data_IF_695529964778
#
_entry.id   IF_695529964778
#
_cell.length_a   1.000
_cell.length_b   1.000
_cell.length_c   1.000
_cell.angle_alpha   90.00
_cell.angle_beta   90.00
_cell.angle_gamma   90.00
#
_symmetry.space_group_name_H-M   'P 1'
#
loop_
_entity.id
_entity.type
_entity.pdbx_description
1 polymer ?
#
# COMPACT_ATOMS: atom_id res chain seq x y z
N UNK A 1 20.02 7.93 5.88
CA UNK A 1 19.46 7.36 5.14
C UNK A 1 18.70 5.39 5.85
N UNK A 2 17.42 5.39 5.53
CA UNK A 2 17.06 3.97 5.68
C UNK A 2 17.40 3.36 4.81
N UNK A 3 17.92 2.02 4.85
CA UNK A 3 17.87 0.68 4.11
C UNK A 3 16.38 0.09 5.12
N UNK A 4 14.79 -0.13 4.73
CA UNK A 4 13.79 -0.85 5.67
C UNK A 4 14.29 -2.02 5.35
N UNK A 5 14.11 -3.02 6.17
CA UNK A 5 14.11 -4.22 6.36
C UNK A 5 12.66 -4.61 6.56
N UNK A 6 11.88 -5.14 5.80
CA UNK A 6 10.01 -5.06 6.08
C UNK A 6 10.30 -6.00 7.09
N UNK A 7 11.17 -7.30 6.97
CA UNK A 7 10.59 -8.64 7.99
C UNK A 7 11.08 -8.25 9.60
N UNK A 8 11.78 -6.92 9.76
CA UNK A 8 12.05 -6.54 10.86
C UNK A 8 10.73 -5.16 11.02
N UNK A 9 9.91 -5.32 10.49
CA UNK A 9 8.33 -4.75 10.64
C UNK A 9 7.28 -5.42 11.06
N UNK A 10 6.65 -5.17 12.38
CA UNK A 10 5.66 -6.09 12.76
C UNK A 10 4.40 -5.68 11.78
N UNK A 11 3.76 -6.50 10.67
CA UNK A 11 2.47 -6.04 10.16
C UNK A 11 1.08 -5.75 11.07
N UNK A 12 0.38 -4.72 10.41
CA UNK A 12 -0.75 -4.55 10.82
C UNK A 12 -1.94 -5.26 10.06
N UNK A 13 -2.82 -5.84 10.56
CA UNK A 13 -4.20 -6.14 10.19
C UNK A 13 -5.11 -5.59 9.99
N UNK A 14 -5.42 -4.82 9.32
CA UNK A 14 -6.47 -3.59 8.98
C UNK A 14 -7.91 -3.80 8.67
N UNK A 15 -7.94 -4.64 7.60
CA UNK A 15 -8.56 -6.21 7.23
C UNK A 15 -8.66 -7.22 7.29
N UNK A 16 -10.08 -8.03 7.28
CA UNK A 16 -9.52 -9.47 7.56
C UNK A 16 -8.81 -10.03 6.17
N UNK A 17 -7.73 -10.32 6.55
CA UNK A 17 -6.58 -11.22 5.73
C UNK A 17 -5.57 -10.46 4.67
N UNK A 18 -6.03 -8.90 5.38
CA UNK A 18 -4.73 -7.99 4.69
C UNK A 18 -4.14 -7.62 5.58
N UNK A 19 -2.76 -7.63 5.74
CA UNK A 19 -1.64 -7.31 6.48
C UNK A 19 -0.70 -5.92 5.88
N UNK A 20 -0.61 -4.92 6.61
CA UNK A 20 0.15 -3.89 5.95
C UNK A 20 1.51 -3.59 6.52
N UNK A 21 2.22 -2.97 6.23
CA UNK A 21 3.65 -2.17 6.80
C UNK A 21 3.69 -1.19 6.08
N UNK A 22 3.47 0.05 6.71
CA UNK A 22 3.39 1.72 6.02
C UNK A 22 4.57 2.21 6.33
N UNK A 23 5.97 2.19 6.05
CA UNK A 23 7.17 3.26 6.06
C UNK A 23 6.85 4.53 5.75
N UNK A 24 6.73 5.72 6.30
CA UNK A 24 6.80 6.71 5.15
C UNK A 24 7.94 7.86 6.15
N UNK A 25 8.06 8.53 5.28
CA UNK A 25 8.71 10.02 4.97
C UNK A 25 8.34 11.44 5.38
N UNK A 26 8.89 12.46 4.48
CA UNK A 26 7.69 13.58 4.66
C UNK A 26 6.60 13.78 3.59
N UNK A 27 7.25 13.27 2.20
CA UNK A 27 6.21 13.12 1.30
C UNK A 27 5.82 11.78 0.95
N UNK A 28 6.59 11.04 0.66
CA UNK A 28 6.13 9.97 0.41
C UNK A 28 5.74 8.47 1.78
N UNK A 29 4.51 7.70 1.14
CA UNK A 29 4.24 6.65 2.67
C UNK A 29 4.44 5.46 1.34
N UNK A 30 5.04 4.26 1.86
CA UNK A 30 5.45 3.16 1.27
C UNK A 30 4.42 1.96 1.75
N UNK A 31 3.80 1.40 1.08
CA UNK A 31 2.66 0.23 1.73
C UNK A 31 3.03 -0.97 1.35
N UNK A 32 3.66 -2.17 2.02
CA UNK A 32 3.67 -3.47 1.83
C UNK A 32 2.74 -4.29 2.49
N UNK A 33 1.36 -4.34 1.62
CA UNK A 33 0.54 -5.17 1.55
C UNK A 33 0.41 -6.45 1.54
N UNK A 34 0.65 -7.53 2.00
CA UNK A 34 -0.19 -8.99 1.83
C UNK A 34 -1.25 -9.02 1.89
N UNK A 35 -2.17 -10.19 1.42
CA UNK A 35 -3.50 -10.32 0.96
C UNK A 35 -3.34 -11.51 0.60
N UNK A 36 -3.81 -12.41 1.93
CA UNK A 36 -4.43 -13.73 1.91
C UNK A 36 -5.66 -14.20 0.56
N UNK A 37 -5.38 -15.25 -0.21
CA UNK A 37 -6.88 -15.34 -0.90
C UNK A 37 -8.11 -14.96 -0.71
N UNK A 38 -8.82 -14.47 -1.66
CA UNK A 38 -9.87 -13.41 -1.47
C UNK A 38 -10.17 -12.68 -0.34
N UNK A 39 -8.94 -11.95 0.43
CA UNK A 39 -8.57 -11.14 0.78
C UNK A 39 -9.47 -9.48 -0.07
N UNK A 40 -10.13 -8.71 0.56
CA UNK A 40 -10.93 -7.58 -0.01
C UNK A 40 -10.27 -6.27 0.52
N UNK A 41 -9.87 -5.68 -0.17
CA UNK A 41 -9.89 -3.75 -0.06
C UNK A 41 -11.31 -3.32 -0.37
N UNK A 42 -12.36 -2.81 0.28
CA UNK A 42 -13.21 -2.64 -0.11
C UNK A 42 -13.17 -1.35 -1.15
N UNK A 43 -14.48 -1.03 -1.91
CA UNK A 43 -14.38 0.48 -2.76
C UNK A 43 -14.15 1.68 -1.75
N UNK A 44 -13.49 2.30 -2.01
CA UNK A 44 -12.85 3.57 -1.20
C UNK A 44 -12.31 4.39 -2.60
N UNK A 45 -11.67 5.53 -2.14
CA UNK A 45 -11.21 6.66 -2.27
C UNK A 45 -10.48 7.72 -1.02
N UNK A 46 -9.76 8.23 -1.34
CA UNK A 46 -8.72 9.01 -0.50
C UNK A 46 -7.96 10.14 -1.66
N UNK A 47 -7.98 11.64 -1.14
CA UNK A 47 -7.40 12.60 -2.00
C UNK A 47 -5.97 12.34 -2.18
N UNK A 48 -5.06 11.81 -1.82
CA UNK A 48 -3.72 11.15 -1.79
C UNK A 48 -4.01 10.74 -3.19
N UNK A 49 -2.84 10.78 -3.98
CA UNK A 49 -2.32 9.90 -5.42
C UNK A 49 -1.45 8.41 -4.66
N UNK A 50 -2.25 7.43 -5.21
CA UNK A 50 -1.79 6.57 -5.02
C UNK A 50 -0.83 5.58 -6.54
N UNK A 51 0.52 5.35 -6.31
CA UNK A 51 0.80 4.25 -6.83
C UNK A 51 1.40 2.89 -6.64
N UNK A 52 1.22 2.17 -7.28
CA UNK A 52 1.84 0.81 -6.85
C UNK A 52 2.19 -0.32 -7.84
N UNK A 53 2.64 -1.55 -7.28
CA UNK A 53 3.07 -2.61 -8.60
C UNK A 53 2.56 -3.50 -7.34
N UNK A 54 2.07 -4.79 -8.15
CA UNK A 54 1.54 -5.99 -7.74
C UNK A 54 2.90 -6.61 -7.69
N UNK A 55 3.36 -7.07 -6.44
CA UNK A 55 4.74 -8.22 -6.47
C UNK A 55 4.45 -9.45 -6.49
N UNK A 56 3.69 -10.09 -5.77
CA UNK A 56 3.22 -11.47 -6.18
C UNK A 56 1.84 -11.49 -6.42
N UNK A 57 1.41 -12.95 -7.12
CA UNK A 57 0.36 -13.13 -7.09
C UNK A 57 -0.74 -12.80 -8.09
N UNK A 58 -2.04 -12.78 -8.03
CA UNK A 58 -2.87 -12.11 -9.21
C UNK A 58 -3.91 -11.44 -8.18
N UNK A 59 -4.30 -10.13 -8.83
CA UNK A 59 -5.25 -9.03 -8.14
C UNK A 59 -6.53 -8.80 -9.27
N UNK A 60 -7.95 -8.65 -8.39
CA UNK A 60 -8.95 -7.70 -9.51
C UNK A 60 -8.85 -6.72 -8.50
N UNK A 61 -8.38 -5.49 -9.57
CA UNK A 61 -8.55 -4.35 -9.38
C UNK A 61 -9.38 -3.47 -9.99
N UNK A 62 -10.38 -2.78 -9.54
CA UNK A 62 -10.91 -2.03 -9.75
C UNK A 62 -10.78 -0.27 -9.78
N UNK A 63 -11.05 0.39 -10.51
CA UNK A 63 -10.24 1.65 -10.88
C UNK A 63 -11.06 2.76 -11.51
N UNK A 64 -12.18 4.07 -10.98
CA UNK A 64 -13.46 4.39 -11.56
C UNK A 64 -14.43 3.26 -12.25
N UNK A 65 -14.69 3.08 -13.35
CA UNK A 65 -15.19 2.26 -14.47
C UNK A 65 -14.79 1.54 -15.00
N UNK A 66 -13.60 0.96 -14.62
CA UNK A 66 -13.07 -0.08 -15.19
C UNK A 66 -12.30 -1.53 -13.81
N UNK A 67 -12.26 -2.51 -14.38
CA UNK A 67 -11.91 -4.02 -13.68
C UNK A 67 -11.16 -4.41 -14.45
N UNK A 68 -9.80 -4.77 -14.21
CA UNK A 68 -8.94 -5.97 -14.89
C UNK A 68 -8.18 -6.59 -13.54
N UNK A 69 -8.06 -8.02 -14.03
CA UNK A 69 -7.27 -8.70 -13.35
C UNK A 69 -5.80 -8.80 -13.63
N UNK A 70 -5.24 -8.42 -13.05
CA UNK A 70 -3.78 -7.98 -13.15
C UNK A 70 -2.86 -9.24 -12.34
N UNK A 71 -1.32 -9.17 -12.77
CA UNK A 71 -0.45 -9.99 -12.48
C UNK A 71 0.85 -9.86 -12.03
N UNK A 72 1.37 -10.18 -11.36
CA UNK A 72 3.10 -9.56 -10.70
C UNK A 72 3.52 -9.39 -11.88
N UNK A 73 4.11 -7.92 -11.87
CA UNK A 73 4.79 -7.05 -12.43
C UNK A 73 3.88 -5.99 -12.92
N UNK A 74 2.87 -6.27 -12.96
CA UNK A 74 1.87 -5.11 -13.17
C UNK A 74 1.77 -3.84 -12.20
N UNK A 75 2.10 -2.68 -12.81
CA UNK A 75 1.78 -1.47 -12.32
C UNK A 75 0.68 -0.68 -12.59
N UNK A 76 -0.08 0.32 -11.31
CA UNK A 76 -1.02 1.27 -11.55
C UNK A 76 -0.81 2.41 -11.08
N UNK A 77 -1.95 3.48 -11.25
CA UNK A 77 -1.74 5.02 -11.21
C UNK A 77 -3.11 5.36 -10.88
N UNK A 78 -3.80 5.76 -9.45
CA UNK A 78 -4.54 6.10 -9.04
C UNK A 78 -4.58 7.53 -8.85
N UNK A 79 -5.21 8.37 -9.52
CA UNK A 79 -5.76 9.69 -9.82
C UNK A 79 -5.85 9.66 -7.75
N UNK A 80 -5.67 11.45 -7.67
CA UNK A 80 -7.13 11.66 -6.45
C UNK A 80 -8.13 11.77 -6.31
N UNK A 81 -8.53 10.80 -5.21
CA UNK A 81 -10.58 10.80 -5.05
C UNK A 81 -10.72 10.01 -6.41
N UNK A 82 -10.36 8.94 -7.03
CA UNK A 82 -10.26 7.57 -7.71
C UNK A 82 -11.21 6.74 -6.82
N UNK A 83 -12.85 6.19 -6.99
CA UNK A 83 -13.00 5.13 -6.33
C UNK A 83 -12.16 3.64 -6.62
N UNK A 84 -11.75 3.22 -6.30
CA UNK A 84 -10.78 1.68 -6.36
C UNK A 84 -11.34 0.60 -5.34
N UNK A 85 -10.56 -0.25 -5.68
CA UNK A 85 -10.98 -2.00 -5.38
C UNK A 85 -10.24 -3.14 -5.25
N UNK A 86 -9.63 -3.72 -3.91
CA UNK A 86 -9.03 -4.68 -4.35
C UNK A 86 -9.13 -5.90 -4.26
N UNK A 87 -8.91 -7.10 -4.78
CA UNK A 87 -9.51 -8.41 -4.62
C UNK A 87 -8.28 -9.85 -4.90
N UNK A 88 -7.64 -10.06 -4.07
CA UNK A 88 -6.38 -11.34 -4.16
C UNK A 88 -7.68 -12.34 -4.76
N UNK A 89 -6.99 -12.82 -6.13
CA UNK A 89 -7.78 -14.08 -7.01
C UNK A 89 -6.47 -14.95 -7.05
N UNK A 90 -7.00 -15.76 -7.49
CA UNK A 90 -6.11 -17.28 -7.89
C UNK A 90 -4.95 -17.53 -6.96
N UNK A 91 -5.31 -17.13 -5.55
CA UNK A 91 -4.00 -17.45 -4.47
C UNK A 91 -3.69 -16.13 -3.58
N UNK A 92 -2.72 -15.88 -2.51
CA UNK A 92 -2.68 -14.95 -1.85
C UNK A 92 -1.98 -13.91 -3.16
N UNK A 93 -2.04 -12.79 -2.75
CA UNK A 93 -1.00 -11.38 -3.30
C UNK A 93 -0.46 -10.93 -2.55
N UNK A 94 0.77 -9.65 -3.11
CA UNK A 94 1.48 -8.89 -2.69
C UNK A 94 1.81 -7.91 -3.05
N UNK A 95 0.98 -6.51 -2.71
CA UNK A 95 1.28 -5.21 -3.25
C UNK A 95 2.11 -4.48 -2.71
N UNK A 96 2.50 -3.27 -3.48
CA UNK A 96 3.67 -1.99 -2.89
C UNK A 96 2.61 -1.48 -3.27
N UNK A 97 2.11 -0.64 -2.26
CA UNK A 97 1.17 0.64 -2.55
C UNK A 97 2.07 1.95 -2.30
N UNK A 98 2.56 3.04 -2.78
CA UNK A 98 3.10 4.55 -2.32
C UNK A 98 2.14 5.93 -2.72
N UNK A 99 2.25 6.17 -1.47
CA UNK A 99 1.12 7.51 -1.52
C UNK A 99 1.88 9.01 -1.16
N UNK A 100 1.10 9.92 -1.88
CA UNK A 100 1.88 10.95 -1.79
C UNK A 100 0.69 12.41 -1.78
N UNK A 101 0.19 13.19 -0.94
CA UNK A 101 1.03 13.01 0.08
C UNK A 101 1.21 11.87 1.32
N UNK A 102 1.32 12.18 2.31
CA UNK A 102 1.56 10.95 3.43
C UNK A 102 -0.11 10.99 4.03
N UNK A 103 -0.49 9.60 3.75
CA UNK A 103 -1.94 9.17 4.73
C UNK A 103 -1.54 9.34 6.02
N UNK A 104 -2.47 10.29 6.53
CA UNK A 104 -2.50 10.49 8.11
C UNK A 104 -2.76 9.26 8.75
N UNK A 105 -3.69 9.23 8.62
CA UNK A 105 -4.77 7.18 9.09
C UNK A 105 -3.82 6.60 9.21
N UNK A 106 -3.11 6.22 7.89
CA UNK A 106 -2.01 5.10 8.13
C UNK A 106 -0.60 5.74 9.10
N UNK A 107 -0.79 6.93 8.70
CA UNK A 107 0.22 7.68 10.12
C UNK A 107 0.29 7.28 11.44
N UNK A 108 -0.70 7.28 11.59
CA UNK A 108 -1.15 7.96 13.16
C UNK A 108 -1.25 6.52 13.63
N UNK A 109 -1.21 5.25 12.77
CA UNK A 109 -0.93 3.70 13.33
C UNK A 109 0.69 2.99 13.19
N UNK A 110 1.34 3.80 12.36
CA UNK A 110 2.97 3.33 12.13
C UNK A 110 3.99 4.49 13.33
N UNK A 111 4.72 3.86 13.34
CA UNK A 111 5.88 5.12 13.52
C UNK A 111 6.76 6.31 12.71
N UNK A 112 6.72 7.01 12.99
CA UNK A 112 7.19 8.38 11.81
C UNK A 112 8.55 7.97 11.30
N UNK A 113 9.11 7.45 10.34
CA UNK A 113 10.29 7.57 10.25
C UNK A 113 11.16 8.89 9.53
N UNK A 114 11.15 9.41 10.16
CA UNK A 114 11.82 11.03 10.39
C UNK A 114 13.29 10.40 10.63
N UNK A 115 14.05 10.33 9.40
CA UNK A 115 15.83 10.45 9.24
C UNK A 115 15.88 11.84 10.17
N UNK A 116 16.38 11.24 11.36
CA UNK A 116 17.27 12.84 11.79
C UNK A 116 18.18 13.26 11.70
N UNK A 117 18.36 14.65 11.13
CA UNK A 117 19.43 14.66 10.37
C UNK A 117 20.51 15.12 11.59
N UNK A 118 21.67 14.66 11.05
CA UNK A 118 23.00 14.79 11.73
C UNK A 118 23.26 16.25 12.03
N UNK A 119 22.10 17.31 12.01
CA UNK A 119 22.91 19.04 12.78
C UNK A 119 22.35 18.77 14.23
N UNK A 120 23.22 18.04 14.97
CA UNK A 120 23.33 18.65 16.37
C UNK A 120 24.93 17.65 16.74
N UNK A 121 25.71 18.14 16.19
CA UNK A 121 27.72 18.26 16.86
C UNK A 121 28.03 19.28 17.35
#
# INVERSE_FOLDING_TARGET
MPFIDIDSVKPLEVLPGCKMRTPYGENLMLSYLEMDEGAIVPMHHHPHEQGGMLLKGKLELTMGDEVRVVEAGAMFIIPPNTPHQAIAVDGPAVVLDVFSPVREDYAELYNKYIPVSDEES
#
